data_IF_607931834070
#
_entry.id   IF_607931834070
#
_cell.length_a   1.000
_cell.length_b   1.000
_cell.length_c   1.000
_cell.angle_alpha   90.00
_cell.angle_beta   90.00
_cell.angle_gamma   90.00
#
_symmetry.space_group_name_H-M   'P 1'
#
loop_
_entity.id
_entity.type
_entity.pdbx_description
1 polymer ?
#
# COMPACT_ATOMS: atom_id res chain seq x y z
N UNK A 1 4.09 29.07 52.62
CA UNK A 1 4.16 29.95 51.30
C UNK A 1 4.60 29.74 50.22
N UNK A 2 4.85 28.62 49.49
CA UNK A 2 5.71 28.30 48.09
C UNK A 2 4.74 27.96 47.03
N UNK A 3 4.16 28.77 46.66
CA UNK A 3 2.91 28.65 45.20
C UNK A 3 3.50 28.79 43.83
N UNK A 4 5.22 28.22 43.76
CA UNK A 4 5.75 28.55 42.78
C UNK A 4 6.57 27.94 41.96
N UNK A 5 6.25 26.27 42.59
CA UNK A 5 6.57 25.07 41.72
C UNK A 5 6.24 24.38 41.11
N UNK A 6 4.94 24.58 40.74
CA UNK A 6 4.04 23.30 39.71
C UNK A 6 3.94 23.71 38.14
N UNK A 7 4.81 24.77 38.05
CA UNK A 7 4.36 25.16 36.77
C UNK A 7 5.81 24.72 35.39
N UNK A 8 6.06 23.85 35.67
CA UNK A 8 7.09 23.32 34.74
C UNK A 8 7.46 22.73 33.97
N UNK A 9 6.82 21.28 34.39
CA UNK A 9 6.65 20.17 33.58
C UNK A 9 5.37 19.94 32.57
N UNK A 10 5.25 20.41 31.96
CA UNK A 10 4.14 20.47 30.88
C UNK A 10 4.96 20.22 29.52
N UNK A 11 6.30 19.80 29.25
CA UNK A 11 6.16 20.35 28.14
C UNK A 11 6.67 18.67 27.44
N UNK A 12 5.98 18.21 27.04
CA UNK A 12 6.23 17.06 26.71
C UNK A 12 5.80 17.12 25.27
N UNK A 13 6.88 16.19 24.82
CA UNK A 13 6.56 14.87 24.01
C UNK A 13 5.50 15.20 23.20
N UNK A 14 6.01 15.31 22.00
CA UNK A 14 5.10 15.26 20.88
C UNK A 14 6.23 14.59 19.95
N UNK A 15 6.35 13.30 20.71
CA UNK A 15 7.07 12.33 19.77
C UNK A 15 5.82 11.96 18.44
N UNK A 16 6.28 12.88 17.46
CA UNK A 16 5.86 12.42 15.84
C UNK A 16 6.41 11.16 15.81
N UNK A 17 5.29 9.93 15.96
CA UNK A 17 5.91 8.61 15.16
C UNK A 17 5.71 8.55 13.77
N UNK A 18 7.24 9.36 12.90
CA UNK A 18 6.68 9.33 11.26
C UNK A 18 7.03 8.00 11.04
N UNK A 19 5.42 6.81 11.05
CA UNK A 19 5.36 6.07 10.74
C UNK A 19 5.97 5.87 9.37
N UNK A 20 7.35 5.08 9.26
CA UNK A 20 7.69 4.67 8.28
C UNK A 20 6.62 3.09 7.18
N UNK A 21 5.69 3.50 6.43
CA UNK A 21 4.92 2.64 6.05
C UNK A 21 5.92 1.18 5.79
N UNK A 22 5.54 0.37 6.50
CA UNK A 22 6.43 -1.30 6.63
C UNK A 22 5.69 -1.98 5.32
N UNK A 23 6.50 -1.97 3.81
CA UNK A 23 6.56 -2.98 3.25
C UNK A 23 5.97 -4.52 3.99
N UNK A 24 4.91 -5.10 3.78
CA UNK A 24 4.50 -6.03 4.08
C UNK A 24 5.49 -7.27 4.03
N UNK A 25 6.52 -7.35 5.87
CA UNK A 25 7.35 -8.49 5.39
C UNK A 25 6.63 -10.04 6.19
N UNK A 26 5.87 -9.48 6.55
CA UNK A 26 4.74 -11.18 7.19
C UNK A 26 4.71 -11.74 5.89
N UNK A 27 5.25 -13.07 6.02
CA UNK A 27 4.79 -14.33 5.23
C UNK A 27 3.00 -14.25 4.73
N UNK A 28 2.51 -14.28 6.03
CA UNK A 28 0.89 -14.05 5.69
C UNK A 28 0.21 -12.92 5.07
N UNK A 29 0.99 -11.41 4.77
CA UNK A 29 0.46 -10.73 4.25
C UNK A 29 1.20 -10.89 2.27
N UNK A 30 2.15 -11.65 2.33
CA UNK A 30 3.01 -11.75 0.95
C UNK A 30 1.52 -12.78 0.45
N UNK A 31 1.36 -13.90 0.73
CA UNK A 31 1.06 -15.02 0.67
C UNK A 31 -0.38 -14.29 0.06
N UNK A 32 -1.43 -13.36 1.10
CA UNK A 32 -2.87 -12.80 0.59
C UNK A 32 -2.35 -12.13 -0.46
N UNK A 33 -1.55 -11.48 -0.77
CA UNK A 33 -1.34 -10.11 -1.80
C UNK A 33 -1.05 -11.08 -3.01
N UNK A 34 -0.39 -11.84 -3.14
CA UNK A 34 -0.31 -13.19 -4.42
C UNK A 34 -1.45 -13.69 -4.43
N UNK A 35 -2.14 -14.03 -3.90
CA UNK A 35 -3.30 -14.51 -4.23
C UNK A 35 -4.43 -13.49 -4.46
N UNK A 36 -4.20 -12.22 -4.14
CA UNK A 36 -5.25 -11.13 -4.43
C UNK A 36 -4.96 -10.87 -6.03
N UNK A 37 -3.74 -11.11 -6.19
CA UNK A 37 -3.22 -10.14 -7.24
C UNK A 37 -3.62 -11.53 -8.08
N UNK A 38 -3.34 -12.99 -8.40
CA UNK A 38 -3.73 -13.88 -8.55
C UNK A 38 -5.23 -13.73 -9.19
N UNK A 39 -6.06 -13.53 -8.70
CA UNK A 39 -7.60 -13.25 -8.43
C UNK A 39 -8.25 -12.05 -9.78
N UNK A 40 -7.47 -11.25 -9.66
CA UNK A 40 -8.00 -9.79 -9.87
C UNK A 40 -7.07 -9.16 -10.87
N UNK A 41 -5.87 -9.11 -10.92
CA UNK A 41 -4.71 -8.42 -11.51
C UNK A 41 -3.73 -8.85 -12.97
N UNK A 42 -3.91 -10.74 -12.99
CA UNK A 42 -3.43 -11.42 -13.59
C UNK A 42 -3.94 -10.90 -14.85
N UNK A 43 -4.95 -11.23 -14.98
CA UNK A 43 -5.75 -11.38 -16.50
C UNK A 43 -5.41 -9.78 -17.45
N UNK A 44 -4.85 -8.83 -17.09
CA UNK A 44 -4.32 -8.00 -17.74
C UNK A 44 -2.87 -7.47 -17.40
N UNK A 45 -2.53 -7.62 -16.56
CA UNK A 45 -0.77 -7.69 -15.84
C UNK A 45 0.12 -8.65 -16.23
N UNK A 46 -0.46 -10.04 -16.13
CA UNK A 46 0.22 -11.64 -16.14
C UNK A 46 1.17 -11.92 -14.58
N UNK A 47 1.86 -13.02 -14.68
CA UNK A 47 1.77 -13.35 -13.77
C UNK A 47 3.23 -12.69 -13.30
N UNK A 48 4.01 -11.98 -14.29
CA UNK A 48 5.08 -10.95 -13.80
C UNK A 48 5.34 -9.75 -13.84
N UNK A 49 3.73 -9.31 -14.45
CA UNK A 49 3.33 -7.51 -14.23
C UNK A 49 3.83 -6.92 -15.83
N UNK A 50 3.80 -8.04 -16.90
CA UNK A 50 4.39 -7.28 -18.25
C UNK A 50 3.40 -7.61 -19.12
N UNK A 51 2.76 -8.23 -19.04
CA UNK A 51 1.64 -8.43 -19.81
C UNK A 51 1.09 -7.67 -20.57
N UNK A 52 0.40 -6.43 -20.09
CA UNK A 52 0.16 -5.33 -20.99
C UNK A 52 -1.43 -5.32 -21.75
N UNK A 53 -2.62 -6.09 -21.41
CA UNK A 53 -3.72 -6.28 -21.63
C UNK A 53 -4.47 -5.01 -21.62
N UNK A 54 -5.21 -4.30 -21.91
CA UNK A 54 -6.06 -3.19 -22.08
C UNK A 54 -5.09 -2.20 -22.03
N UNK A 55 -4.29 -2.15 -21.72
CA UNK A 55 -3.41 -0.62 -21.55
C UNK A 55 -2.37 -1.05 -20.36
N UNK A 56 -2.41 -2.11 -19.56
CA UNK A 56 -1.93 -2.17 -18.40
C UNK A 56 -0.32 -2.01 -18.39
N UNK A 57 -0.07 -0.89 -17.65
CA UNK A 57 1.32 -0.57 -17.82
C UNK A 57 2.36 -1.62 -16.79
N UNK A 58 3.50 -1.88 -17.32
CA UNK A 58 4.54 -2.87 -16.96
C UNK A 58 4.73 -2.73 -15.39
N UNK A 59 3.65 -3.19 -14.29
CA UNK A 59 4.51 -3.10 -12.76
C UNK A 59 5.72 -2.72 -12.56
N UNK A 60 6.75 -3.98 -13.23
CA UNK A 60 8.22 -4.51 -12.69
C UNK A 60 9.16 -2.57 -13.11
N UNK A 61 8.29 -1.99 -13.80
CA UNK A 61 9.65 -0.40 -14.01
C UNK A 61 8.24 0.60 -13.48
N UNK A 62 7.80 0.40 -12.76
CA UNK A 62 6.58 1.14 -11.73
C UNK A 62 7.73 2.35 -10.90
N UNK A 63 7.56 3.64 -10.43
CA UNK A 63 8.31 4.43 -9.72
C UNK A 63 7.45 4.49 -8.48
N UNK A 64 6.33 4.07 -8.86
CA UNK A 64 4.77 4.55 -7.74
C UNK A 64 5.19 4.29 -6.37
N UNK A 65 5.45 4.83 -5.21
CA UNK A 65 5.18 4.25 -3.88
C UNK A 65 4.30 3.30 -3.45
N UNK A 66 4.46 2.97 -2.24
CA UNK A 66 3.19 1.62 -1.76
C UNK A 66 1.91 2.53 -1.41
N UNK A 67 2.20 3.33 -1.18
CA UNK A 67 0.79 4.60 -0.99
C UNK A 67 0.16 4.72 -2.17
N UNK A 68 1.11 5.35 -3.46
CA UNK A 68 0.57 5.30 -4.36
C UNK A 68 -0.13 4.64 -5.07
N UNK A 69 0.48 3.46 -5.21
CA UNK A 69 -0.27 2.05 -5.43
C UNK A 69 -1.25 2.00 -4.91
N UNK A 70 -1.84 1.61 -3.50
CA UNK A 70 -2.76 1.59 -3.03
C UNK A 70 -3.94 2.74 -3.09
N UNK A 71 -3.61 3.95 -3.54
CA UNK A 71 -4.77 4.73 -4.07
C UNK A 71 -5.12 4.86 -5.88
N UNK A 72 -4.35 4.10 -6.55
CA UNK A 72 -4.22 3.90 -7.84
C UNK A 72 -5.03 2.48 -7.95
N UNK A 73 -5.08 1.36 -7.19
CA UNK A 73 -5.55 0.31 -6.96
C UNK A 73 -7.43 1.02 -6.05
N UNK A 74 -7.13 1.70 -5.24
CA UNK A 74 -8.49 2.24 -5.01
C UNK A 74 -9.59 2.75 -5.83
N UNK A 75 -8.87 3.61 -6.80
CA UNK A 75 -9.40 4.41 -7.65
C UNK A 75 -9.40 4.39 -9.16
N UNK A 76 -8.86 3.26 -9.53
CA UNK A 76 -8.52 3.10 -10.42
C UNK A 76 -7.72 3.64 -11.50
N UNK A 77 -7.56 3.43 -12.55
CA UNK A 77 -7.47 4.65 -14.20
C UNK A 77 -7.65 4.03 -15.53
N UNK A 78 -8.07 4.67 -16.29
CA UNK A 78 -8.44 4.49 -17.66
C UNK A 78 -9.38 3.01 -17.38
N UNK A 79 -8.93 2.01 -18.20
CA UNK A 79 -9.60 0.17 -18.39
C UNK A 79 -9.46 -0.65 -16.48
N UNK A 80 -8.52 0.20 -15.88
CA UNK A 80 -7.92 -0.43 -14.66
C UNK A 80 -9.36 -0.30 -13.73
N UNK A 81 -10.23 -1.36 -13.16
CA UNK A 81 -10.96 -1.18 -12.46
C UNK A 81 -10.77 -0.44 -10.86
N UNK A 82 -11.62 0.53 -10.60
CA UNK A 82 -11.46 1.00 -8.98
C UNK A 82 -12.01 -0.65 -8.27
N UNK A 83 -11.26 -0.84 -6.93
CA UNK A 83 -11.30 -1.82 -6.17
C UNK A 83 -12.08 -1.20 -5.14
N UNK A 84 -12.34 -0.02 -4.63
CA UNK A 84 -13.30 0.96 -3.61
C UNK A 84 -14.23 -0.31 -3.88
N UNK A 85 -15.00 -0.74 -2.29
CA UNK A 85 -16.11 -1.64 -1.80
C UNK A 85 -15.41 -3.07 -2.85
N UNK A 86 -14.55 -3.44 -3.35
CA UNK A 86 -14.46 -4.81 -3.84
C UNK A 86 -12.98 -5.28 -2.65
N UNK A 87 -12.08 -4.79 -2.93
CA UNK A 87 -11.20 -5.19 -1.50
C UNK A 87 -11.23 -3.99 -0.53
N UNK A 88 -11.13 -4.52 0.88
CA UNK A 88 -10.53 -3.70 1.92
C UNK A 88 -9.26 -2.94 1.48
N UNK A 89 -8.95 -1.84 2.84
CA UNK A 89 -7.77 -1.10 2.64
C UNK A 89 -6.87 -2.38 3.00
N UNK A 90 -6.82 -3.20 3.97
CA UNK A 90 -5.65 -3.86 4.01
C UNK A 90 -5.42 -4.57 2.83
N UNK A 91 -6.33 -5.55 2.02
CA UNK A 91 -6.40 -6.23 1.35
C UNK A 91 -5.68 -5.74 0.16
N UNK A 92 -5.91 -4.17 0.08
CA UNK A 92 -5.15 -3.21 -1.25
C UNK A 92 -3.81 -3.38 -1.01
N UNK A 93 -3.30 -2.76 0.30
CA UNK A 93 -2.00 -2.75 0.90
C UNK A 93 -1.11 -4.03 0.57
N UNK A 94 -2.08 -5.54 0.82
CA UNK A 94 -1.56 -6.63 0.95
C UNK A 94 -0.73 -6.95 -0.62
N UNK A 95 -1.66 -6.36 -1.80
CA UNK A 95 -1.68 -6.24 -3.32
C UNK A 95 -0.53 -5.42 -3.83
N UNK A 96 -0.74 -4.36 -3.43
CA UNK A 96 0.02 -3.12 -3.48
C UNK A 96 1.47 -3.56 -3.30
N UNK A 97 1.95 -4.28 -2.00
CA UNK A 97 3.17 -4.62 -1.33
C UNK A 97 3.87 -5.65 -2.40
N UNK A 98 2.75 -6.53 -2.47
CA UNK A 98 2.90 -7.95 -3.60
C UNK A 98 3.66 -7.36 -5.08
N UNK A 99 2.91 -6.30 -5.62
CA UNK A 99 3.65 -5.45 -6.97
C UNK A 99 4.74 -5.21 -6.45
N UNK A 100 5.43 -4.58 -5.57
CA UNK A 100 6.90 -4.02 -5.09
C UNK A 100 7.62 -4.95 -5.29
N UNK A 101 7.57 -5.89 -5.16
CA UNK A 101 8.59 -7.37 -5.49
C UNK A 101 8.24 -7.88 -6.91
N UNK A 102 7.44 -7.27 -8.05
CA UNK A 102 7.63 -8.37 -9.37
C UNK A 102 8.84 -7.36 -9.92
N UNK A 103 9.40 -8.31 -10.78
CA UNK A 103 10.60 -8.10 -11.47
C UNK A 103 10.28 -8.52 -13.12
#
# INVERSE_FOLDING_TARGET
MNKILVSAFCLLMILACAGKEKVATNPDDVVAGEQIYKKYCLICHGADGKLGINGAKDITISTLTLEERVALINTGKNLMTPFEGILTPDQMKAVASYTMNLK
#
